data_IF_576402279769
#
_entry.id   IF_576402279769
#
_cell.length_a   1.000
_cell.length_b   1.000
_cell.length_c   1.000
_cell.angle_alpha   90.00
_cell.angle_beta   90.00
_cell.angle_gamma   90.00
#
_symmetry.space_group_name_H-M   'P 1'
#
loop_
_entity.id
_entity.type
_entity.pdbx_description
1 polymer ?
#
# COMPACT_ATOMS: atom_id res chain seq x y z
N UNK A 1 27.80 19.07 -19.37
CA UNK A 1 27.35 19.01 -17.94
C UNK A 1 26.65 17.56 -17.67
N UNK A 2 26.58 17.40 -16.61
CA UNK A 2 25.96 16.38 -16.41
C UNK A 2 24.51 16.28 -15.28
N UNK A 3 24.11 15.38 -16.02
CA UNK A 3 22.22 14.96 -14.93
C UNK A 3 22.03 13.32 -14.75
N UNK A 4 21.36 13.58 -13.32
CA UNK A 4 20.95 12.28 -12.91
C UNK A 4 19.41 12.76 -13.37
N UNK A 5 19.39 10.90 -14.37
CA UNK A 5 17.70 11.19 -14.25
C UNK A 5 17.36 9.99 -13.76
N UNK A 6 16.12 9.82 -12.53
CA UNK A 6 16.10 8.43 -11.91
C UNK A 6 14.53 8.84 -12.82
N UNK A 7 14.49 7.55 -13.27
CA UNK A 7 13.29 7.46 -14.20
C UNK A 7 12.38 5.78 -12.93
N UNK A 8 11.32 6.99 -12.51
CA UNK A 8 10.37 5.75 -11.57
C UNK A 8 9.00 5.28 -12.73
N UNK A 9 9.39 3.87 -13.14
CA UNK A 9 8.32 3.55 -14.01
C UNK A 9 7.05 3.34 -13.54
N UNK A 10 6.58 3.42 -12.11
CA UNK A 10 5.25 3.44 -11.40
C UNK A 10 4.56 4.93 -11.48
N UNK A 11 5.18 5.51 -11.90
CA UNK A 11 5.05 7.28 -11.63
C UNK A 11 3.44 7.53 -12.20
N UNK A 12 3.03 7.05 -13.25
CA UNK A 12 2.13 7.14 -14.51
C UNK A 12 1.17 5.25 -13.71
N UNK A 13 1.06 4.59 -13.02
CA UNK A 13 0.39 3.37 -12.79
C UNK A 13 -0.50 4.01 -11.64
N UNK A 14 -1.89 4.07 -12.46
CA UNK A 14 -3.16 4.32 -11.65
C UNK A 14 -3.91 3.27 -10.21
N UNK A 15 -2.49 2.35 -10.32
CA UNK A 15 -2.83 1.29 -8.96
C UNK A 15 -3.87 1.40 -7.62
N UNK A 16 -4.92 0.53 -7.68
CA UNK A 16 -5.89 0.55 -6.89
C UNK A 16 -4.76 0.90 -5.19
N UNK A 17 -4.04 0.11 -5.22
CA UNK A 17 -3.43 0.30 -3.48
C UNK A 17 -2.09 1.53 -3.35
N UNK A 18 -2.34 2.55 -4.61
CA UNK A 18 -1.86 3.71 -4.27
C UNK A 18 -3.08 4.83 -3.56
N UNK A 19 -3.99 4.78 -3.77
CA UNK A 19 -4.91 5.27 -3.47
C UNK A 19 -5.50 5.48 -1.96
N UNK A 20 -4.86 6.90 -1.15
CA UNK A 20 -5.37 7.35 0.10
C UNK A 20 -6.29 7.36 0.36
N UNK A 21 -6.86 7.36 1.44
CA UNK A 21 -8.12 7.32 2.31
C UNK A 21 -7.64 7.54 4.09
N UNK A 22 -7.55 9.44 4.11
CA UNK A 22 -6.83 9.70 5.11
C UNK A 22 -8.38 9.06 6.40
N UNK A 23 -9.44 9.56 5.96
CA UNK A 23 -10.73 8.84 7.03
C UNK A 23 -10.71 7.74 7.64
N UNK A 24 -10.33 6.45 7.18
CA UNK A 24 -10.17 5.16 7.22
C UNK A 24 -8.68 4.77 7.65
N UNK A 25 -7.76 5.86 7.85
CA UNK A 25 -6.37 5.78 8.04
C UNK A 25 -6.38 5.19 9.62
N UNK A 26 -7.03 6.12 10.32
CA UNK A 26 -6.48 5.80 11.95
C UNK A 26 -7.40 3.73 12.44
N UNK A 27 -8.28 3.63 11.73
CA UNK A 27 -8.72 2.10 11.76
C UNK A 27 -7.35 1.25 11.08
N UNK A 28 -7.17 1.82 9.74
CA UNK A 28 -6.03 0.82 9.36
C UNK A 28 -4.76 0.86 10.22
N UNK A 29 -4.42 1.32 10.54
CA UNK A 29 -3.19 1.62 11.23
C UNK A 29 -3.46 0.88 12.50
N UNK A 30 -4.62 0.59 13.12
CA UNK A 30 -4.73 0.14 14.23
C UNK A 30 -4.70 -1.53 14.33
N UNK A 31 -5.31 -2.06 12.83
CA UNK A 31 -6.01 -3.25 12.62
C UNK A 31 -4.60 -3.86 12.09
N UNK A 32 -3.44 -3.09 11.58
CA UNK A 32 -2.44 -3.41 11.00
C UNK A 32 -1.43 -4.15 12.54
N UNK A 33 -1.38 -3.01 13.59
CA UNK A 33 -0.69 -3.30 14.67
C UNK A 33 -1.14 -4.14 15.26
N UNK A 34 -2.40 -4.48 15.36
CA UNK A 34 -2.85 -5.70 16.06
C UNK A 34 -2.54 -7.08 15.17
N UNK A 35 -2.71 -6.94 14.03
CA UNK A 35 -2.05 -8.13 12.83
C UNK A 35 -0.52 -8.59 13.06
N UNK A 36 0.38 -7.92 13.11
CA UNK A 36 1.31 -8.03 13.83
C UNK A 36 1.77 -8.45 14.91
N UNK A 37 0.94 -8.01 16.06
CA UNK A 37 1.19 -8.53 17.27
C UNK A 37 0.36 -9.87 17.03
N UNK A 38 0.14 -10.79 16.13
CA UNK A 38 -0.38 -12.54 15.53
C UNK A 38 -2.20 -12.21 16.20
N UNK A 39 -2.48 -11.46 16.00
CA UNK A 39 -4.40 -11.54 16.45
C UNK A 39 -4.66 -12.07 14.83
N UNK A 40 -5.88 -12.81 15.29
CA UNK A 40 -6.61 -13.52 14.08
C UNK A 40 -7.87 -11.87 13.82
N UNK A 41 -8.36 -12.19 12.19
CA UNK A 41 -9.20 -11.43 12.31
C UNK A 41 -10.65 -11.26 13.05
N UNK A 42 -10.97 -12.05 13.42
CA UNK A 42 -11.97 -12.29 14.58
C UNK A 42 -11.97 -11.27 15.24
N UNK A 43 -10.93 -11.47 16.31
CA UNK A 43 -10.69 -10.90 17.56
C UNK A 43 -10.04 -9.68 17.46
N UNK A 44 -9.65 -9.05 16.05
CA UNK A 44 -9.46 -7.67 15.68
C UNK A 44 -10.62 -6.97 15.81
N UNK A 45 -11.47 -7.41 14.99
CA UNK A 45 -12.95 -7.15 14.92
C UNK A 45 -13.64 -6.74 15.92
N UNK A 46 -13.54 -7.94 16.94
CA UNK A 46 -14.12 -7.62 18.23
C UNK A 46 -13.79 -6.73 19.15
N UNK A 47 -12.25 -6.33 19.00
CA UNK A 47 -11.72 -5.25 19.91
C UNK A 47 -12.10 -3.83 19.05
N UNK A 48 -12.09 -4.11 17.96
CA UNK A 48 -12.26 -2.68 17.06
C UNK A 48 -13.72 -2.23 17.77
N UNK A 49 -14.75 -3.05 17.89
CA UNK A 49 -16.37 -2.70 17.77
C UNK A 49 -16.41 -1.94 19.56
N UNK A 50 -15.58 -2.79 20.46
CA UNK A 50 -15.25 -2.41 21.56
C UNK A 50 -15.01 -1.36 21.87
N UNK A 51 -14.32 -0.58 21.05
CA UNK A 51 -13.26 0.62 21.59
C UNK A 51 -14.34 1.70 20.79
N UNK A 52 -14.90 1.61 20.23
CA UNK A 52 -15.86 2.41 19.29
C UNK A 52 -15.73 2.53 18.20
N UNK A 53 -14.56 1.87 17.62
CA UNK A 53 -14.30 2.28 16.44
C UNK A 53 -15.39 2.11 15.00
N UNK A 54 -15.40 3.27 14.27
CA UNK A 54 -16.14 3.39 13.00
C UNK A 54 -15.79 1.84 12.39
N UNK A 55 -16.50 0.75 12.48
CA UNK A 55 -16.45 -0.37 11.41
C UNK A 55 -17.78 -0.89 11.22
N UNK A 56 -17.84 -1.79 10.02
CA UNK A 56 -19.00 -2.32 9.58
C UNK A 56 -19.32 -3.58 10.60
N UNK A 57 -20.42 -4.30 10.26
CA UNK A 57 -20.48 -5.25 11.41
C UNK A 57 -20.11 -6.42 11.29
N UNK A 58 -20.07 -6.76 9.88
CA UNK A 58 -19.04 -8.14 9.41
C UNK A 58 -17.69 -8.14 9.60
N UNK A 59 -17.69 -9.21 10.47
CA UNK A 59 -15.54 -9.48 10.77
C UNK A 59 -14.60 -9.70 9.55
N UNK A 60 -15.46 -9.91 8.36
CA UNK A 60 -15.19 -9.82 6.90
C UNK A 60 -14.26 -8.63 6.21
N UNK A 61 -14.91 -7.28 6.95
CA UNK A 61 -14.27 -6.39 6.66
C UNK A 61 -12.86 -5.94 7.20
N UNK A 62 -12.66 -6.68 8.70
CA UNK A 62 -11.21 -6.48 8.61
C UNK A 62 -10.63 -7.79 8.10
N UNK A 63 -10.45 -8.76 7.45
CA UNK A 63 -9.67 -9.79 6.69
C UNK A 63 -10.06 -9.17 5.67
N UNK A 64 -10.32 -8.57 4.73
CA UNK A 64 -10.52 -7.64 3.39
C UNK A 64 -9.34 -6.75 3.72
N UNK A 65 -9.35 -5.82 4.85
CA UNK A 65 -7.79 -4.59 5.13
C UNK A 65 -6.86 -5.47 5.27
N UNK A 66 -6.67 -6.39 6.14
CA UNK A 66 -5.62 -7.05 6.12
C UNK A 66 -5.23 -7.51 4.72
N UNK A 67 -5.79 -8.28 4.06
CA UNK A 67 -5.82 -8.34 2.82
C UNK A 67 -4.92 -7.26 1.47
N UNK A 68 -5.60 -6.55 1.52
CA UNK A 68 -5.36 -4.71 1.11
C UNK A 68 -3.74 -4.58 1.38
N UNK A 69 -3.79 -4.63 3.05
CA UNK A 69 -2.47 -3.90 3.56
C UNK A 69 -1.56 -4.64 2.59
N UNK A 70 -1.39 -6.28 2.87
CA UNK A 70 -0.23 -7.46 2.38
C UNK A 70 -0.13 -6.84 0.98
N UNK A 71 -1.47 -6.63 0.10
CA UNK A 71 -1.04 -6.35 -1.01
C UNK A 71 -0.15 -5.12 -1.42
N UNK A 72 -0.79 -4.00 -0.94
CA UNK A 72 0.20 -2.65 -0.52
C UNK A 72 1.47 -2.87 -0.40
N UNK A 73 2.03 -3.25 0.47
CA UNK A 73 3.35 -3.82 1.27
C UNK A 73 3.96 -4.39 0.32
N UNK A 74 3.71 -5.51 -0.67
CA UNK A 74 4.04 -6.23 -1.48
C UNK A 74 4.57 -5.05 -2.96
N UNK A 75 3.23 -4.56 -3.48
CA UNK A 75 3.39 -3.57 -4.40
C UNK A 75 4.55 -2.78 -4.29
N UNK A 76 4.82 -2.10 -2.70
CA UNK A 76 5.26 -1.17 -2.15
C UNK A 76 7.10 -1.65 -2.31
N UNK A 77 6.93 -3.29 -1.71
CA UNK A 77 8.51 -3.53 -1.72
C UNK A 77 9.01 -3.82 -3.06
N UNK A 78 7.89 -4.38 -4.23
CA UNK A 78 8.36 -4.40 -5.31
C UNK A 78 9.41 -3.72 -6.04
N UNK A 79 9.08 -1.80 -5.78
CA UNK A 79 9.37 -1.00 -5.95
C UNK A 79 10.77 -0.78 -6.50
N UNK A 80 11.47 -1.48 -5.23
CA UNK A 80 13.00 -2.01 -5.72
C UNK A 80 13.87 -3.00 -6.48
N UNK A 81 13.00 -3.68 -7.34
CA UNK A 81 13.48 -4.48 -8.04
C UNK A 81 14.81 -3.68 -9.23
N UNK A 82 15.73 -3.59 -8.66
CA UNK A 82 16.85 -2.72 -9.89
C UNK A 82 16.97 -3.66 -11.07
N UNK A 83 15.47 -3.50 -11.79
CA UNK A 83 15.62 -4.19 -13.56
C UNK A 83 17.01 -3.71 -14.22
N UNK A 84 18.03 -3.96 -14.63
CA UNK A 84 19.19 -3.41 -15.13
C UNK A 84 18.68 -3.50 -16.70
N UNK A 85 18.51 -2.41 -16.77
CA UNK A 85 17.73 -2.10 -18.22
C UNK A 85 19.22 -1.78 -19.01
N UNK A 86 19.46 -2.37 -20.25
CA UNK A 86 20.44 -2.67 -20.86
C UNK A 86 19.35 -2.19 -22.26
N UNK A 87 20.43 -1.12 -22.64
CA UNK A 87 19.98 -0.43 -24.23
C UNK A 87 18.74 0.24 -24.18
N UNK A 88 18.75 1.80 -23.47
CA UNK A 88 18.02 2.77 -23.46
C UNK A 88 18.52 3.95 -24.63
N UNK A 89 17.16 4.22 -25.95
CA UNK A 89 18.08 5.08 -26.60
C UNK A 89 17.77 7.08 -26.55
N UNK A 90 18.19 7.66 -25.56
CA UNK A 90 17.67 9.36 -25.37
C UNK A 90 18.19 10.07 -26.85
N UNK A 91 16.80 10.47 -26.98
CA UNK A 91 16.64 11.49 -28.23
C UNK A 91 16.49 12.75 -27.45
N UNK A 92 16.66 13.53 -28.22
CA UNK A 92 17.03 15.49 -27.99
C UNK A 92 16.63 16.09 -29.07
N UNK A 93 15.05 16.95 -29.24
CA UNK A 93 14.89 17.94 -30.10
C UNK A 93 15.47 18.81 -29.58
N UNK A 94 16.29 19.82 -30.50
CA UNK A 94 16.84 21.27 -30.08
C UNK A 94 15.91 22.03 -31.05
N UNK A 95 15.37 23.28 -30.67
CA UNK A 95 14.97 24.13 -31.06
C UNK A 95 15.36 25.29 -31.86
#
# INVERSE_FOLDING_TARGET
MTFNVLVQSNFFSVHQYKREYPERESIRNKVWELHKEGWGYTKIHQYLKKNGFEIGDSRTTVDSMIKKMKQREFITKREFSLRKYVDFKIKFFRR
#
